data_IF_256490669509
#
_entry.id   IF_256490669509
#
_cell.length_a   1.000
_cell.length_b   1.000
_cell.length_c   1.000
_cell.angle_alpha   90.00
_cell.angle_beta   90.00
_cell.angle_gamma   90.00
#
_symmetry.space_group_name_H-M   'P 1'
#
loop_
_entity.id
_entity.type
_entity.pdbx_description
1 polymer ?
#
# COMPACT_ATOMS: atom_id res chain seq x y z
N UNK A 1 -24.96 -1.36 -6.46
CA UNK A 1 -24.19 -1.33 -6.50
C UNK A 1 -23.72 -1.75 -6.66
N UNK A 2 -23.79 -1.76 -7.02
CA UNK A 2 -22.88 -1.88 -6.83
C UNK A 2 -22.75 -2.97 -6.92
N UNK A 3 -22.59 -2.55 -7.14
CA UNK A 3 -22.12 -2.92 -8.16
C UNK A 3 -21.93 -3.78 -7.80
N UNK A 4 -22.02 -3.47 -8.55
CA UNK A 4 -21.31 -4.31 -7.97
C UNK A 4 -21.11 -4.88 -7.74
N UNK A 5 -21.00 -4.77 -8.06
CA UNK A 5 -20.17 -5.29 -8.09
C UNK A 5 -19.81 -5.59 -8.22
N UNK A 6 -19.83 -4.82 -9.16
CA UNK A 6 -19.08 -5.50 -8.44
C UNK A 6 -19.18 -5.59 -7.22
N UNK A 7 -19.62 -5.64 -6.87
CA UNK A 7 -19.74 -5.67 -5.56
C UNK A 7 -18.79 -5.91 -4.40
N UNK A 8 -17.95 -6.67 -5.01
CA UNK A 8 -17.06 -7.48 -3.83
C UNK A 8 -15.40 -6.93 -3.99
N UNK A 9 -15.94 -5.57 -3.86
CA UNK A 9 -14.78 -4.93 -3.25
C UNK A 9 -15.03 -5.08 -2.19
N UNK A 10 -13.69 -5.47 -1.54
CA UNK A 10 -13.05 -5.27 -0.26
C UNK A 10 -12.44 -3.69 0.65
N UNK A 11 -13.23 -3.67 1.62
CA UNK A 11 -12.45 -2.54 2.65
C UNK A 11 -11.73 -2.57 3.57
N UNK A 12 -10.97 -2.15 3.81
CA UNK A 12 -10.32 -1.93 5.13
C UNK A 12 -9.99 -2.78 6.23
N UNK A 13 -11.50 -2.28 6.93
CA UNK A 13 -11.58 -2.67 7.97
C UNK A 13 -12.07 -4.30 8.28
N UNK A 14 -12.15 -5.04 6.50
CA UNK A 14 -12.17 -6.55 6.58
C UNK A 14 -10.90 -6.77 6.09
N UNK A 15 -9.91 -6.22 5.61
CA UNK A 15 -8.50 -6.74 5.17
C UNK A 15 -7.92 -6.59 6.96
N UNK A 16 -7.90 -5.41 7.76
CA UNK A 16 -7.31 -5.24 8.54
C UNK A 16 -7.68 -6.80 10.03
N UNK A 17 -8.43 -7.65 9.59
CA UNK A 17 -8.77 -8.66 10.20
C UNK A 17 -7.94 -9.91 9.85
N UNK A 18 -6.90 -10.11 8.92
CA UNK A 18 -5.79 -11.21 7.98
C UNK A 18 -4.41 -10.28 9.39
N UNK A 19 -4.53 -8.99 9.22
CA UNK A 19 -3.12 -8.69 9.65
C UNK A 19 -2.90 -9.00 11.03
N UNK A 20 -1.86 -9.19 11.39
CA UNK A 20 -1.59 -9.70 12.51
C UNK A 20 -1.17 -8.84 14.04
N UNK A 21 -1.76 -9.22 14.66
CA UNK A 21 -1.80 -7.71 15.63
C UNK A 21 -0.28 -7.17 15.93
N UNK A 22 0.44 -8.15 15.92
CA UNK A 22 1.92 -7.03 16.31
C UNK A 22 2.39 -6.20 14.78
N UNK A 23 1.85 -6.60 13.89
CA UNK A 23 1.96 -5.95 12.46
C UNK A 23 1.25 -5.05 12.22
N UNK A 24 0.21 -4.60 12.50
CA UNK A 24 -1.07 -3.54 13.11
C UNK A 24 -0.83 -2.24 12.93
N UNK A 25 0.25 -1.78 14.01
CA UNK A 25 0.24 -0.54 14.19
C UNK A 25 0.95 -0.01 13.12
N UNK A 26 2.36 -0.38 12.98
CA UNK A 26 2.95 -0.47 11.83
C UNK A 26 2.33 -0.37 10.48
N UNK A 27 1.56 -1.06 10.33
CA UNK A 27 0.62 -1.20 8.77
C UNK A 27 -0.21 -0.05 8.24
N UNK A 28 -0.57 0.37 9.61
CA UNK A 28 -1.59 1.67 9.43
C UNK A 28 -0.95 2.77 9.42
N UNK A 29 0.08 2.52 10.18
CA UNK A 29 0.63 4.09 9.71
C UNK A 29 1.52 4.14 8.58
N UNK A 30 2.14 3.16 7.02
CA UNK A 30 2.44 2.98 6.42
C UNK A 30 0.95 3.27 5.43
N UNK A 31 -0.30 2.91 5.96
CA UNK A 31 -1.44 2.83 4.78
C UNK A 31 -1.76 4.53 5.09
N UNK A 32 -1.71 4.83 6.38
CA UNK A 32 -1.98 6.24 6.53
C UNK A 32 -1.34 7.10 5.89
N UNK A 33 0.18 7.05 5.77
CA UNK A 33 0.80 7.95 4.70
C UNK A 33 0.95 7.81 3.29
N UNK A 34 0.28 6.59 2.87
CA UNK A 34 0.02 6.37 1.42
C UNK A 34 -0.91 7.50 1.00
N UNK A 35 -2.32 6.99 1.81
CA UNK A 35 -3.45 7.53 1.96
C UNK A 35 -3.15 9.38 1.64
N UNK A 36 -2.85 9.95 2.71
CA UNK A 36 -2.26 11.23 2.41
C UNK A 36 -1.08 11.91 1.59
N UNK A 37 -0.68 11.08 0.39
CA UNK A 37 0.43 11.82 -0.44
C UNK A 37 -0.60 12.37 -1.64
N UNK A 38 -1.85 12.32 -1.57
CA UNK A 38 -2.58 13.26 -2.39
C UNK A 38 -4.45 12.82 -2.40
N UNK A 39 -4.82 13.71 -2.93
CA UNK A 39 -6.66 13.66 -2.78
C UNK A 39 -6.91 12.25 -4.06
N UNK A 40 -6.67 12.01 -4.86
CA UNK A 40 -6.93 10.95 -5.78
C UNK A 40 -6.99 9.88 -5.56
N UNK A 41 -6.16 9.22 -4.52
CA UNK A 41 -5.17 7.99 -4.26
C UNK A 41 -6.70 6.91 -4.09
N UNK A 42 -5.89 5.92 -4.92
CA UNK A 42 -6.88 4.76 -4.75
C UNK A 42 -6.25 3.42 -4.00
N UNK A 43 -6.98 3.56 -3.20
CA UNK A 43 -6.56 2.42 -2.07
C UNK A 43 -7.38 0.83 -2.21
N UNK A 44 -6.39 0.18 -3.30
CA UNK A 44 -7.00 -1.14 -3.84
C UNK A 44 -7.09 -2.54 -2.90
N UNK A 45 -8.38 -2.37 -2.09
CA UNK A 45 -8.02 -3.90 -0.86
C UNK A 45 -8.01 -4.80 -1.79
N UNK A 46 -6.82 -5.84 -1.78
CA UNK A 46 -7.11 -7.31 -2.29
C UNK A 46 -6.91 -8.31 -1.73
N UNK A 47 -7.26 -9.53 -2.07
CA UNK A 47 -7.15 -10.60 -1.04
C UNK A 47 -5.52 -10.73 0.20
N UNK A 48 -4.94 -10.43 -0.54
CA UNK A 48 -3.57 -11.14 0.76
C UNK A 48 -2.52 -9.46 0.82
N UNK A 49 -3.04 -8.09 0.00
CA UNK A 49 -2.10 -6.95 0.11
C UNK A 49 -3.25 -5.29 -0.52
N UNK A 50 -2.85 -4.67 -0.31
CA UNK A 50 -3.65 -3.56 -0.86
C UNK A 50 -2.35 -2.84 -1.64
N UNK A 51 -2.85 -2.29 -2.79
CA UNK A 51 -2.24 -1.56 -3.88
C UNK A 51 -3.16 -0.20 -3.63
N UNK A 52 -2.22 0.77 -3.97
CA UNK A 52 -1.94 2.63 -3.71
C UNK A 52 -1.63 2.56 -5.09
N UNK A 53 -2.75 3.49 -5.55
CA UNK A 53 -2.62 3.74 -7.05
C UNK A 53 -2.75 5.25 -6.66
N UNK A 54 -2.14 5.87 -7.42
CA UNK A 54 -1.97 7.44 -7.99
C UNK A 54 -3.43 8.23 -8.24
N UNK A 55 -4.10 7.28 -8.81
CA UNK A 55 -5.46 8.25 -9.47
C UNK A 55 -6.38 6.99 -9.71
N UNK A 56 -7.47 7.10 -10.18
CA UNK A 56 -8.66 5.91 -10.96
C UNK A 56 -8.26 5.77 -12.03
N UNK A 57 -6.73 5.71 -12.81
CA UNK A 57 -6.08 5.38 -13.86
C UNK A 57 -5.11 3.91 -13.27
N UNK A 58 -5.48 3.65 -12.31
CA UNK A 58 -4.67 2.66 -11.52
C UNK A 58 -3.04 2.82 -11.88
N UNK A 59 -2.42 4.21 -11.56
CA UNK A 59 -0.93 3.63 -11.89
C UNK A 59 -0.92 3.61 -10.33
N UNK A 60 -0.10 2.40 -9.95
CA UNK A 60 -0.13 1.89 -9.02
C UNK A 60 1.75 2.29 -8.43
N UNK A 61 2.11 2.41 -7.24
CA UNK A 61 2.83 3.37 -6.75
C UNK A 61 3.78 2.18 -5.32
N UNK A 62 2.81 1.95 -5.14
CA UNK A 62 3.48 0.86 -3.75
C UNK A 62 2.04 -0.08 -3.52
N UNK A 63 2.35 -1.20 -3.40
CA UNK A 63 1.92 -2.36 -2.60
C UNK A 63 2.11 -2.45 -1.08
N UNK A 64 1.64 -3.09 0.08
CA UNK A 64 1.40 -3.39 1.33
C UNK A 64 1.18 -4.88 1.50
N UNK A 65 1.65 -5.54 2.10
CA UNK A 65 1.63 -7.03 2.20
C UNK A 65 1.80 -7.51 3.25
N UNK A 66 1.09 -7.59 4.19
CA UNK A 66 1.42 -8.00 5.55
C UNK A 66 1.87 -9.87 6.07
N UNK A 67 2.99 -10.04 6.53
CA UNK A 67 3.45 -11.42 6.78
C UNK A 67 2.76 -11.48 8.51
N UNK A 68 3.38 -13.00 9.07
CA UNK A 68 3.66 -12.61 10.73
C UNK A 68 3.79 -11.76 11.25
N UNK A 69 4.97 -11.32 10.74
CA UNK A 69 5.90 -10.49 11.61
C UNK A 69 6.15 -9.07 10.93
N UNK A 70 5.75 -9.17 10.03
CA UNK A 70 6.69 -7.66 8.75
C UNK A 70 5.78 -7.08 7.33
N UNK A 71 5.92 -6.27 7.30
CA UNK A 71 5.06 -6.09 5.90
C UNK A 71 6.45 -6.35 4.67
N UNK A 72 5.95 -6.99 3.48
CA UNK A 72 6.13 -6.94 2.40
C UNK A 72 5.86 -5.45 1.61
N UNK A 73 6.68 -4.91 1.17
CA UNK A 73 6.47 -3.73 -0.15
C UNK A 73 7.00 -4.06 -1.03
N UNK A 74 6.42 -3.31 -1.99
CA UNK A 74 7.00 -3.37 -3.44
C UNK A 74 6.22 -1.74 -3.80
N UNK A 75 7.97 -0.96 -4.46
CA UNK A 75 7.25 0.30 -4.80
C UNK A 75 7.85 0.13 -6.20
N UNK A 76 6.97 1.14 -6.91
CA UNK A 76 7.07 1.25 -8.80
C UNK A 76 7.21 2.77 -8.53
N UNK A 77 8.36 2.95 -9.47
CA UNK A 77 8.69 4.48 -9.43
C UNK A 77 8.58 4.57 -11.11
N UNK A 78 8.53 3.82 -11.72
CA UNK A 78 7.69 3.99 -13.51
C UNK A 78 7.83 2.43 -14.01
N UNK A 79 7.24 2.38 -14.91
CA UNK A 79 7.06 0.97 -15.90
C UNK A 79 8.33 0.88 -16.22
N UNK A 80 9.42 1.36 -16.30
CA UNK A 80 10.66 1.08 -16.93
C UNK A 80 12.03 0.78 -15.97
N UNK A 81 11.24 0.96 -14.74
CA UNK A 81 12.51 1.32 -13.68
C UNK A 81 11.83 -0.38 -13.46
N UNK A 82 12.76 -1.07 -12.90
CA UNK A 82 12.88 -2.72 -11.79
C UNK A 82 11.91 -2.32 -10.62
N UNK A 83 10.64 -2.64 -10.37
CA UNK A 83 10.32 -2.94 -9.12
C UNK A 83 10.84 -3.30 -7.54
N UNK A 84 10.81 -2.17 -6.93
CA UNK A 84 12.11 -2.60 -5.50
C UNK A 84 11.17 -3.42 -4.77
N UNK A 85 11.66 -3.87 -4.01
CA UNK A 85 10.83 -5.03 -2.78
C UNK A 85 11.48 -4.81 -1.79
N UNK A 86 10.73 -4.65 -0.56
CA UNK A 86 11.87 -4.46 0.48
C UNK A 86 10.53 -5.06 1.72
N UNK A 87 11.47 -5.72 3.12
CA UNK A 87 10.54 -5.87 3.90
C UNK A 87 11.07 -5.25 5.05
N UNK A 88 9.82 -5.05 6.16
CA UNK A 88 10.29 -4.39 7.39
C UNK A 88 9.21 -4.81 8.30
N UNK A 89 10.36 -4.71 9.38
CA UNK A 89 10.07 -5.47 10.85
C UNK A 89 9.62 -4.83 11.94
N UNK A 90 10.34 -3.28 11.89
CA UNK A 90 9.77 -2.36 13.01
C UNK A 90 9.96 -1.16 12.08
N UNK A 91 10.10 -0.02 13.06
CA UNK A 91 9.92 1.47 12.97
C UNK A 91 10.96 2.18 12.61
N UNK A 92 12.40 1.28 12.61
CA UNK A 92 13.93 1.32 12.69
C UNK A 92 13.77 2.62 11.32
N UNK A 93 13.53 1.82 10.04
CA UNK A 93 13.87 2.74 8.86
C UNK A 93 12.42 2.75 7.82
N UNK A 94 11.65 3.36 9.12
CA UNK A 94 10.54 4.21 8.11
C UNK A 94 10.55 5.20 8.04
N UNK A 95 10.91 6.06 8.44
CA UNK A 95 11.30 7.56 7.72
C UNK A 95 11.62 7.28 5.88
N UNK A 96 13.05 6.08 6.18
CA UNK A 96 14.12 5.78 4.68
C UNK A 96 12.51 5.47 3.41
N UNK A 97 11.63 4.41 4.21
CA UNK A 97 10.94 3.67 3.45
C UNK A 97 9.69 4.93 3.03
N UNK A 98 9.14 5.40 4.11
CA UNK A 98 8.54 6.43 3.37
C UNK A 98 8.36 7.59 2.42
N UNK A 99 10.25 7.91 2.63
CA UNK A 99 10.89 9.10 1.57
C UNK A 99 10.82 7.62 0.11
N UNK A 100 11.32 6.74 0.00
CA UNK A 100 11.01 5.65 -0.99
C UNK A 100 9.30 5.65 -1.83
N UNK A 101 8.56 5.58 -1.15
CA UNK A 101 7.52 5.31 -1.67
C UNK A 101 6.90 6.76 -1.97
N UNK A 102 7.41 7.89 -1.08
CA UNK A 102 6.63 9.28 -1.79
C UNK A 102 7.49 9.60 -3.18
N UNK A 103 9.05 9.43 -3.53
CA UNK A 103 9.37 9.31 -4.51
C UNK A 103 8.91 8.55 -5.72
N UNK A 104 8.31 7.53 -5.56
CA UNK A 104 7.94 6.49 -6.51
C UNK A 104 6.38 7.85 -6.93
N UNK A 105 5.68 7.85 -5.81
CA UNK A 105 4.01 8.32 -5.91
C UNK A 105 4.49 9.82 -6.32
N UNK A 106 5.66 10.65 -6.39
CA UNK A 106 5.83 12.11 -7.12
C UNK A 106 6.30 11.36 -8.92
N UNK A 107 6.93 10.19 -8.91
CA UNK A 107 7.71 9.80 -10.20
C UNK A 107 6.74 8.81 -11.08
N UNK A 108 5.53 8.42 -10.69
CA UNK A 108 4.13 7.24 -11.54
C UNK A 108 4.36 8.58 -12.22
N UNK A 109 3.86 8.36 -13.28
CA UNK A 109 2.43 9.10 -14.58
C UNK A 109 1.47 8.57 -15.08
#
# INVERSE_FOLDING_TARGET
>A
MDFVSFGNKKEFNDFKNQIPIIVQPLFEELRQFCLELGENIVEDVRMHRIVFCKSMTFRWFTDLEPTQNSILIKIQKSRKIPITSLEVFSYDKLEEIKTSIKDAYTSIH
#
